data_IF_356224147073
#
_entry.id   IF_356224147073
#
_cell.length_a   1.000
_cell.length_b   1.000
_cell.length_c   1.000
_cell.angle_alpha   90.00
_cell.angle_beta   90.00
_cell.angle_gamma   90.00
#
_symmetry.space_group_name_H-M   'P 1'
#
loop_
_entity.id
_entity.type
_entity.pdbx_description
1 polymer ?
#
# COMPACT_ATOMS: atom_id res chain seq x y z
N UNK A 1 -16.20 53.89 -26.98
CA UNK A 1 -16.57 52.64 -25.92
C UNK A 1 -17.30 52.91 -25.35
N UNK A 2 -18.33 52.50 -24.89
CA UNK A 2 -19.86 53.32 -23.46
C UNK A 2 -19.16 52.53 -22.25
N UNK A 3 -18.81 53.30 -21.32
CA UNK A 3 -18.36 52.84 -19.88
C UNK A 3 -18.82 51.43 -19.54
N UNK A 4 -20.28 51.27 -19.75
CA UNK A 4 -21.18 49.85 -19.07
C UNK A 4 -20.69 49.03 -20.07
N UNK A 5 -20.35 49.27 -21.14
CA UNK A 5 -19.87 47.85 -22.34
C UNK A 5 -18.26 47.62 -21.37
N UNK A 6 -17.48 48.42 -20.62
CA UNK A 6 -16.17 47.75 -20.30
C UNK A 6 -16.08 47.17 -19.15
N UNK A 7 -17.31 47.78 -18.25
CA UNK A 7 -17.76 47.15 -17.01
C UNK A 7 -18.27 45.66 -16.86
N UNK A 8 -18.99 45.59 -17.84
CA UNK A 8 -19.32 44.18 -18.19
C UNK A 8 -18.56 43.16 -18.36
N UNK A 9 -17.43 43.69 -19.83
CA UNK A 9 -16.54 42.93 -20.08
C UNK A 9 -15.17 42.54 -18.92
N UNK A 10 -15.03 43.45 -17.74
CA UNK A 10 -14.32 43.41 -16.84
C UNK A 10 -14.91 42.72 -15.95
N UNK A 11 -16.00 42.44 -15.08
CA UNK A 11 -17.30 41.62 -14.48
C UNK A 11 -16.97 40.05 -15.26
N UNK A 12 -17.18 40.09 -16.61
CA UNK A 12 -17.35 38.69 -17.33
C UNK A 12 -16.26 38.18 -16.86
N UNK A 13 -15.42 38.87 -17.44
CA UNK A 13 -13.67 38.24 -17.42
C UNK A 13 -13.03 37.73 -15.40
N UNK A 14 -14.02 38.61 -14.77
CA UNK A 14 -13.24 38.10 -13.64
C UNK A 14 -14.19 36.94 -12.69
N UNK A 15 -15.85 36.88 -13.57
CA UNK A 15 -16.39 36.00 -13.04
C UNK A 15 -15.53 34.44 -13.87
N UNK A 16 -15.40 34.46 -15.01
CA UNK A 16 -14.63 33.33 -15.72
C UNK A 16 -13.52 32.58 -15.00
N UNK A 17 -12.72 33.49 -14.35
CA UNK A 17 -11.33 33.34 -13.91
C UNK A 17 -11.86 32.43 -12.46
N UNK A 18 -12.90 33.63 -12.13
CA UNK A 18 -13.35 32.93 -10.82
C UNK A 18 -13.40 31.61 -10.63
N UNK A 19 -14.60 31.13 -11.54
CA UNK A 19 -15.36 29.76 -11.72
C UNK A 19 -13.82 28.61 -12.46
N UNK A 20 -13.10 28.94 -13.10
CA UNK A 20 -11.90 28.31 -13.26
C UNK A 20 -10.85 28.26 -12.83
N UNK A 21 -10.48 28.87 -11.34
CA UNK A 21 -10.24 29.05 -10.21
C UNK A 21 -11.16 27.63 -9.80
N UNK A 22 -12.08 28.13 -9.51
CA UNK A 22 -12.92 27.03 -7.85
C UNK A 22 -13.12 25.91 -8.95
N UNK A 23 -12.92 25.66 -10.08
CA UNK A 23 -13.31 23.77 -10.41
C UNK A 23 -11.88 23.55 -10.98
N UNK A 24 -10.93 24.11 -11.07
CA UNK A 24 -9.23 23.58 -10.55
C UNK A 24 -8.79 23.85 -9.21
N UNK A 25 -9.50 24.31 -8.01
CA UNK A 25 -9.29 24.09 -6.70
C UNK A 25 -10.24 22.12 -6.41
N UNK A 26 -11.49 22.29 -6.67
CA UNK A 26 -12.32 21.08 -7.11
C UNK A 26 -12.03 20.21 -7.07
N UNK A 27 -11.07 20.22 -9.02
CA UNK A 27 -10.37 18.89 -9.26
C UNK A 27 -9.34 18.63 -8.59
N UNK A 28 -8.47 19.35 -8.10
CA UNK A 28 -7.24 19.34 -7.31
C UNK A 28 -7.37 18.44 -5.80
N UNK A 29 -8.74 18.83 -5.25
CA UNK A 29 -8.61 18.33 -3.93
C UNK A 29 -9.61 17.05 -4.47
N UNK A 30 -10.02 16.71 -5.68
CA UNK A 30 -10.16 15.25 -5.76
C UNK A 30 -9.29 14.31 -6.45
N UNK A 31 -8.55 14.77 -6.61
CA UNK A 31 -6.72 14.18 -6.71
C UNK A 31 -6.18 13.78 -5.39
N UNK A 32 -6.22 14.50 -4.83
CA UNK A 32 -5.62 14.26 -3.18
C UNK A 32 -6.60 13.44 -2.71
N UNK A 33 -7.64 12.86 -2.90
CA UNK A 33 -8.53 12.04 -1.96
C UNK A 33 -8.50 10.81 -2.72
N UNK A 34 -7.69 10.56 -4.09
CA UNK A 34 -7.46 9.20 -4.62
C UNK A 34 -6.86 8.22 -3.37
N UNK A 35 -7.42 7.51 -2.38
CA UNK A 35 -6.89 6.11 -1.91
C UNK A 35 -5.93 5.96 -2.84
N UNK A 36 -4.64 5.45 -2.52
CA UNK A 36 -3.49 4.39 -3.76
C UNK A 36 -3.99 3.09 -2.65
N UNK A 37 -4.93 2.44 -3.51
CA UNK A 37 -5.35 1.33 -3.80
C UNK A 37 -3.91 0.06 -4.35
N UNK A 38 -3.07 0.51 -3.76
CA UNK A 38 -2.17 -0.66 -3.90
C UNK A 38 -1.94 -1.96 -3.69
N UNK A 39 -1.73 -2.61 -4.71
CA UNK A 39 -1.82 -4.04 -4.41
C UNK A 39 -0.34 -4.56 -3.17
N UNK A 40 0.57 -4.03 -3.22
CA UNK A 40 1.66 -4.25 -2.56
C UNK A 40 2.71 -2.87 -2.56
N UNK A 41 3.25 -2.68 -1.01
CA UNK A 41 4.00 -1.75 -0.73
C UNK A 41 5.57 -2.23 -0.69
N UNK A 42 6.55 -1.94 -1.06
CA UNK A 42 7.68 -2.46 -0.88
C UNK A 42 8.84 -1.20 -0.43
N UNK A 43 9.23 -1.45 0.92
CA UNK A 43 10.48 -0.74 1.76
C UNK A 43 11.89 -1.28 1.22
N UNK A 44 12.84 -1.21 -0.12
CA UNK A 44 14.15 -1.57 -0.61
C UNK A 44 15.18 -0.81 0.05
N UNK A 45 15.98 -1.39 1.12
CA UNK A 45 17.81 -0.40 1.51
C UNK A 45 18.51 -1.41 1.56
N UNK A 46 19.66 -0.88 1.30
CA UNK A 46 20.94 -1.86 0.99
C UNK A 46 21.19 -2.74 2.16
N UNK A 47 20.44 -3.30 3.52
CA UNK A 47 19.95 -3.61 4.29
C UNK A 47 19.23 -5.28 4.03
N UNK A 48 18.27 -5.14 3.23
CA UNK A 48 16.81 -5.81 2.18
C UNK A 48 15.72 -4.96 1.73
N UNK A 49 15.05 -5.66 1.64
CA UNK A 49 13.83 -5.71 1.17
C UNK A 49 12.48 -5.91 2.45
N UNK A 50 11.32 -5.17 2.77
CA UNK A 50 10.30 -5.61 3.31
C UNK A 50 9.21 -5.20 2.29
N UNK A 51 8.32 -6.09 2.16
CA UNK A 51 7.39 -6.30 1.40
C UNK A 51 5.52 -6.08 1.76
N UNK A 52 4.87 -5.69 2.12
CA UNK A 52 3.28 -5.96 3.00
C UNK A 52 2.34 -6.10 1.24
N UNK A 53 1.41 -6.68 1.48
CA UNK A 53 -0.04 -6.93 0.73
C UNK A 53 -0.03 -8.00 0.17
N UNK A 54 -0.37 -8.37 -1.34
CA UNK A 54 -0.49 -9.64 -1.61
C UNK A 54 0.70 -10.06 -2.53
N UNK A 55 0.92 -10.74 -1.87
CA UNK A 55 2.43 -11.79 -2.09
C UNK A 55 2.00 -12.53 -3.13
N UNK A 56 3.33 -13.14 -3.82
CA UNK A 56 3.35 -14.28 -4.82
C UNK A 56 2.45 -15.84 -3.55
N UNK A 57 1.23 -16.25 -4.66
CA UNK A 57 0.53 -17.20 -4.35
C UNK A 57 -0.75 -16.70 -3.44
N UNK A 58 -0.74 -15.49 -3.59
CA UNK A 58 -2.36 -14.69 -3.11
C UNK A 58 -2.75 -14.38 -1.49
N UNK A 59 -1.27 -14.61 -0.91
CA UNK A 59 -1.05 -14.64 -0.09
C UNK A 59 -0.85 -13.20 0.62
N UNK A 60 -1.92 -12.54 1.59
CA UNK A 60 -1.79 -11.33 2.06
C UNK A 60 -1.36 -11.29 3.47
N UNK A 61 0.00 -10.84 3.24
CA UNK A 61 1.12 -10.59 4.14
C UNK A 61 2.54 -9.96 4.25
N UNK A 62 2.78 -10.02 4.85
CA UNK A 62 4.62 -9.51 5.21
C UNK A 62 5.17 -10.22 4.69
N UNK A 63 6.10 -9.73 4.27
CA UNK A 63 7.96 -10.95 3.90
C UNK A 63 9.22 -9.85 4.34
N UNK A 64 9.95 -9.92 4.69
CA UNK A 64 11.32 -9.24 5.26
C UNK A 64 12.21 -10.47 4.12
N UNK A 65 13.07 -9.64 3.46
CA UNK A 65 14.52 -10.37 3.18
C UNK A 65 15.64 -9.41 3.13
N UNK A 66 16.14 -10.34 3.27
CA UNK A 66 17.95 -10.09 3.20
C UNK A 66 18.34 -9.20 2.17
N UNK A 67 19.59 -8.50 2.11
CA UNK A 67 20.30 -7.64 1.07
C UNK A 67 20.61 -8.71 -0.08
N UNK A 68 21.24 -10.12 -0.03
CA UNK A 68 20.91 -11.55 -0.71
C UNK A 68 19.48 -11.68 -1.53
N UNK A 69 18.38 -11.64 -1.22
CA UNK A 69 17.29 -11.73 -1.69
C UNK A 69 16.65 -13.02 -0.50
N UNK A 70 17.60 -13.33 0.05
CA UNK A 70 16.70 -14.55 0.69
C UNK A 70 15.61 -14.53 2.05
N UNK A 71 14.47 -14.66 2.15
CA UNK A 71 13.54 -14.44 2.92
C UNK A 71 14.38 -14.64 4.68
N UNK A 72 13.72 -13.89 5.64
CA UNK A 72 14.31 -13.91 6.90
C UNK A 72 13.39 -14.22 7.90
N UNK A 73 11.81 -13.45 7.03
CA UNK A 73 10.56 -13.37 8.30
C UNK A 73 9.62 -13.50 6.87
N UNK A 74 8.18 -14.37 6.95
CA UNK A 74 7.11 -14.23 6.46
C UNK A 74 6.21 -13.84 7.45
N UNK A 75 4.82 -13.30 7.17
CA UNK A 75 3.67 -13.30 8.22
C UNK A 75 3.15 -13.48 7.20
N UNK A 76 1.84 -14.31 7.24
CA UNK A 76 0.49 -13.83 6.00
C UNK A 76 -0.59 -14.71 6.31
N UNK A 77 -1.41 -14.48 5.77
CA UNK A 77 -3.37 -15.26 5.40
C UNK A 77 -3.29 -15.49 4.15
N UNK A 78 -3.07 -17.14 3.86
CA UNK A 78 -3.38 -17.61 3.25
C UNK A 78 -4.78 -17.44 3.18
N UNK A 79 -5.83 -18.57 1.35
CA UNK A 79 -6.98 -18.41 1.11
C UNK A 79 -7.24 -19.55 2.17
N UNK A 80 -8.19 -19.85 2.46
CA UNK A 80 -8.51 -21.07 3.30
C UNK A 80 -8.35 -20.84 4.92
N UNK A 81 -8.38 -20.01 5.54
CA UNK A 81 -8.42 -19.02 7.03
C UNK A 81 -7.21 -19.75 7.34
N UNK A 82 -6.10 -20.14 6.54
CA UNK A 82 -4.59 -20.49 7.23
C UNK A 82 -3.77 -19.26 7.22
N UNK A 83 -3.43 -18.87 8.60
CA UNK A 83 -2.44 -17.75 8.79
C UNK A 83 -0.97 -18.22 9.81
N UNK A 84 -0.03 -17.77 9.52
CA UNK A 84 1.14 -17.91 10.06
C UNK A 84 1.81 -17.05 10.10
N UNK A 85 3.46 -17.69 10.49
CA UNK A 85 4.48 -16.99 11.13
C UNK A 85 5.66 -17.95 10.48
N UNK A 86 7.04 -17.43 9.92
CA UNK A 86 7.69 -18.78 9.32
C UNK A 86 8.88 -17.28 9.68
N UNK A 87 10.11 -17.31 10.29
CA UNK A 87 11.54 -16.77 10.51
C UNK A 87 12.33 -17.88 9.90
N UNK A 88 13.44 -17.39 9.12
CA UNK A 88 14.37 -18.28 8.56
C UNK A 88 15.69 -17.95 8.62
N UNK A 89 16.61 -18.67 9.06
CA UNK A 89 18.22 -18.81 8.84
C UNK A 89 18.99 -17.50 7.75
N UNK A 90 20.38 -17.69 7.41
CA UNK A 90 21.04 -16.98 6.40
C UNK A 90 20.98 -17.98 5.64
N UNK A 91 20.91 -19.38 5.32
CA UNK A 91 20.39 -20.23 4.93
C UNK A 91 19.57 -20.25 3.41
N UNK A 92 18.79 -19.62 4.96
CA UNK A 92 17.00 -19.58 4.29
C UNK A 92 16.06 -20.79 4.37
N UNK A 93 16.64 -21.35 5.56
CA UNK A 93 16.07 -22.73 6.41
C UNK A 93 15.46 -22.14 7.48
N UNK A 94 13.75 -22.52 7.34
CA UNK A 94 12.98 -22.59 8.12
C UNK A 94 13.77 -22.84 9.96
N UNK A 95 13.51 -22.07 10.63
CA UNK A 95 14.16 -21.94 12.21
C UNK A 95 13.15 -21.68 13.01
N UNK A 96 11.80 -21.06 12.85
CA UNK A 96 10.37 -21.20 13.81
C UNK A 96 9.22 -21.08 12.34
N UNK A 97 8.42 -21.54 13.18
CA UNK A 97 6.88 -21.74 12.41
C UNK A 97 5.58 -21.43 13.62
N UNK A 98 4.78 -20.72 12.95
CA UNK A 98 3.71 -21.13 14.10
C UNK A 98 2.95 -20.70 12.71
N UNK A 99 1.91 -21.79 12.83
CA UNK A 99 0.76 -21.86 11.74
C UNK A 99 -0.96 -22.01 12.59
N UNK A 100 -1.85 -21.09 12.25
CA UNK A 100 -3.17 -21.39 12.52
C UNK A 100 -4.04 -21.65 10.80
N UNK A 101 -4.64 -22.92 11.45
CA UNK A 101 -5.58 -23.67 10.83
C UNK A 101 -7.28 -22.97 10.31
N UNK A 102 -7.39 -22.54 11.39
CA UNK A 102 -9.12 -22.00 11.04
C UNK A 102 -8.64 -20.77 12.29
N UNK A 103 -10.52 -20.40 12.18
CA UNK A 103 -10.62 -19.72 13.17
C UNK A 103 -11.11 -20.00 15.40
N UNK A 104 -11.01 -21.42 14.98
CA UNK A 104 -10.99 -21.65 16.38
C UNK A 104 -9.68 -21.51 16.94
N UNK A 105 -8.44 -21.36 16.52
CA UNK A 105 -7.50 -21.43 17.02
C UNK A 105 -6.53 -22.37 17.12
N UNK A 106 -7.10 -23.27 16.52
CA UNK A 106 -5.97 -24.92 16.15
C UNK A 106 -5.23 -24.01 15.44
N UNK A 107 -4.00 -24.47 16.27
CA UNK A 107 -2.37 -24.22 15.48
C UNK A 107 -0.94 -25.00 15.97
N UNK A 108 -0.25 -25.23 15.13
CA UNK A 108 0.74 -25.85 15.21
C UNK A 108 2.26 -24.92 15.33
N UNK A 109 3.44 -25.08 15.95
CA UNK A 109 4.50 -24.26 15.98
C UNK A 109 5.47 -24.98 16.06
N UNK A 110 6.60 -24.97 15.43
CA UNK A 110 7.94 -25.66 15.87
C UNK A 110 9.16 -25.02 15.91
N UNK A 111 9.92 -25.22 16.95
CA UNK A 111 11.14 -24.16 16.83
C UNK A 111 12.47 -25.99 16.11
N UNK A 112 13.20 -25.31 15.05
CA UNK A 112 13.69 -25.77 13.98
C UNK A 112 15.17 -25.78 14.71
N UNK A 113 16.21 -26.40 15.48
CA UNK A 113 17.32 -26.15 15.89
C UNK A 113 18.48 -26.24 14.91
#
# INVERSE_FOLDING_TARGET
MRKDTWLILVSTTSLVIAIASLVLVVWTLGQLRQGVTTRSLAVVTPAGRIRLGMLPGGVLGMQIHSSSGKERLGLGVVPGNLSGLAVYDSGGKKRLYLMFFDRSGRSEYKIVR
#
